data_IF_531643842952
#
_entry.id   IF_531643842952
#
_cell.length_a   1.000
_cell.length_b   1.000
_cell.length_c   1.000
_cell.angle_alpha   90.00
_cell.angle_beta   90.00
_cell.angle_gamma   90.00
#
_symmetry.space_group_name_H-M   'P 1'
#
loop_
_entity.id
_entity.type
_entity.pdbx_description
1 polymer ?
#
# COMPACT_ATOMS: atom_id res chain seq x y z
N UNK A 1 7.12 -13.97 10.77
CA UNK A 1 5.86 -14.33 10.73
C UNK A 1 5.67 -15.81 9.66
N UNK A 2 4.91 -16.72 10.54
CA UNK A 2 4.65 -17.81 9.34
C UNK A 2 3.45 -16.97 8.22
N UNK A 3 3.48 -17.13 6.97
CA UNK A 3 2.14 -16.31 6.34
C UNK A 3 1.51 -17.78 5.47
N UNK A 4 2.04 -18.60 5.88
CA UNK A 4 0.75 -19.85 5.47
C UNK A 4 -0.55 -19.78 5.55
N UNK A 5 -1.35 -19.50 4.99
CA UNK A 5 -2.73 -19.42 4.79
C UNK A 5 -3.34 -18.26 5.80
N UNK A 6 -2.13 -17.15 5.49
CA UNK A 6 -2.91 -15.73 5.79
C UNK A 6 -3.14 -14.80 4.50
N UNK A 7 -3.60 -14.38 4.51
CA UNK A 7 -4.59 -12.95 3.15
C UNK A 7 -3.82 -12.17 3.00
N UNK A 8 -3.30 -11.52 2.28
CA UNK A 8 -2.55 -10.11 1.73
C UNK A 8 -3.04 -9.39 0.99
N UNK A 9 -3.91 -8.18 0.62
CA UNK A 9 -4.64 -7.00 -0.05
C UNK A 9 -3.52 -6.41 -0.18
N UNK A 10 -2.75 -6.61 -1.47
CA UNK A 10 -2.07 -5.43 -1.70
C UNK A 10 -2.36 -4.96 -2.70
N UNK A 11 -2.60 -3.87 -2.62
CA UNK A 11 -2.87 -2.20 -3.43
C UNK A 11 -1.97 -1.43 -3.78
N UNK A 12 -2.15 -1.12 -5.28
CA UNK A 12 -1.48 -0.04 -5.79
C UNK A 12 -1.86 0.67 -6.32
N UNK A 13 -1.39 2.24 -5.77
CA UNK A 13 -1.42 3.33 -6.69
C UNK A 13 -0.57 4.18 -7.33
N UNK A 14 -1.33 5.21 -8.30
CA UNK A 14 -0.77 6.15 -9.47
C UNK A 14 0.67 6.40 -9.41
N UNK A 15 1.56 5.68 -8.79
CA UNK A 15 3.27 5.91 -9.06
C UNK A 15 3.95 4.72 -9.94
N UNK A 16 3.60 5.12 -10.91
CA UNK A 16 4.30 4.17 -11.70
C UNK A 16 5.81 3.53 -11.83
N UNK A 17 6.37 5.31 -11.32
CA UNK A 17 7.89 4.72 -11.35
C UNK A 17 8.26 3.86 -10.10
N UNK A 18 7.65 3.34 -8.83
CA UNK A 18 7.60 2.92 -8.06
C UNK A 18 7.11 1.59 -7.85
N UNK A 19 6.60 0.64 -9.09
CA UNK A 19 5.67 -0.72 -9.19
C UNK A 19 7.47 -1.31 -9.08
N UNK A 20 8.29 -0.81 -10.18
CA UNK A 20 9.79 -1.65 -9.92
C UNK A 20 9.93 -2.26 -8.33
N UNK A 21 10.18 -1.63 -7.74
CA UNK A 21 10.30 -1.13 -6.11
C UNK A 21 9.51 -2.53 -5.47
N UNK A 22 7.90 -2.21 -6.05
CA UNK A 22 7.52 -2.84 -5.79
C UNK A 22 6.92 -4.37 -5.92
N UNK A 23 7.13 -4.74 -6.82
CA UNK A 23 6.90 -6.22 -7.78
C UNK A 23 7.39 -7.60 -6.95
N UNK A 24 8.85 -6.49 -6.62
CA UNK A 24 9.58 -7.74 -5.72
C UNK A 24 9.00 -8.10 -4.34
N UNK A 25 8.52 -7.01 -3.65
CA UNK A 25 8.08 -7.05 -1.95
C UNK A 25 6.45 -8.02 -2.23
N UNK A 26 6.08 -7.83 -3.39
CA UNK A 26 4.80 -8.38 -3.66
C UNK A 26 4.88 -10.38 -3.43
N UNK A 27 6.49 -10.62 -4.37
CA UNK A 27 6.82 -11.67 -4.66
C UNK A 27 7.37 -12.64 -3.16
N UNK A 28 7.95 -11.82 -2.18
CA UNK A 28 8.42 -12.06 -1.08
C UNK A 28 7.58 -12.39 0.11
N UNK A 29 5.71 -12.01 -0.37
CA UNK A 29 4.92 -12.41 0.48
C UNK A 29 4.39 -13.79 0.17
N UNK A 30 4.54 -13.98 -1.43
CA UNK A 30 4.13 -15.55 -1.96
C UNK A 30 4.93 -15.80 -1.76
N UNK A 31 6.29 -15.99 -1.84
CA UNK A 31 7.53 -16.62 -1.67
C UNK A 31 7.15 -17.47 0.01
N UNK A 32 6.97 -16.37 0.88
CA UNK A 32 6.98 -16.60 2.21
C UNK A 32 5.31 -17.94 2.54
N UNK A 33 4.43 -18.19 1.35
CA UNK A 33 3.32 -18.77 1.80
C UNK A 33 1.90 -18.12 1.75
N UNK A 34 2.08 -16.43 1.74
CA UNK A 34 0.92 -15.88 1.84
C UNK A 34 0.13 -16.21 0.44
N UNK A 35 -1.13 -16.17 0.68
CA UNK A 35 -2.50 -16.06 -0.50
C UNK A 35 -2.73 -14.35 -0.68
N UNK A 36 -1.85 -13.70 -1.87
CA UNK A 36 -1.77 -12.43 -2.46
C UNK A 36 -2.80 -11.87 -3.20
N UNK A 37 -3.48 -10.90 -2.89
CA UNK A 37 -4.79 -10.55 -3.63
C UNK A 37 -4.42 -8.70 -4.25
N UNK A 38 -4.19 -8.65 -5.60
CA UNK A 38 -3.47 -7.60 -5.89
C UNK A 38 -5.16 -6.75 -5.81
N UNK A 39 -5.17 -5.61 -5.71
CA UNK A 39 -5.87 -4.40 -5.25
C UNK A 39 -5.47 -2.88 -6.47
N UNK A 40 -6.05 -2.61 -7.63
CA UNK A 40 -5.25 -1.77 -8.34
C UNK A 40 -6.02 -0.32 -8.23
N UNK A 41 -5.46 0.96 -8.34
CA UNK A 41 -6.28 2.00 -9.13
C UNK A 41 -6.71 1.80 -10.56
N UNK A 42 -7.48 2.82 -10.89
CA UNK A 42 -7.83 3.13 -12.30
C UNK A 42 -6.42 3.49 -13.11
N UNK A 43 -5.67 4.13 -12.52
CA UNK A 43 -4.49 4.92 -13.23
C UNK A 43 -3.19 3.52 -13.38
N UNK A 44 -3.10 2.61 -12.88
CA UNK A 44 -2.10 1.45 -13.18
C UNK A 44 -3.03 0.57 -14.19
N UNK A 45 -4.27 0.32 -14.57
CA UNK A 45 -4.69 -0.50 -15.47
C UNK A 45 -5.07 0.15 -17.03
N UNK A 46 -5.11 1.67 -16.58
CA UNK A 46 -5.16 2.77 -17.95
C UNK A 46 -4.49 3.39 -18.62
N UNK A 47 -3.13 3.78 -17.68
CA UNK A 47 -2.38 4.40 -18.57
C UNK A 47 -0.87 3.83 -18.12
N UNK A 48 -0.64 3.90 -19.76
CA UNK A 48 0.75 3.51 -20.47
C UNK A 48 1.42 4.65 -20.16
N UNK A 49 2.93 4.46 -19.55
CA UNK A 49 4.00 5.26 -18.97
C UNK A 49 5.41 5.01 -19.47
N UNK A 50 6.18 5.86 -19.58
CA UNK A 50 7.68 5.52 -19.85
C UNK A 50 8.02 4.20 -18.89
N UNK A 51 7.91 3.41 -17.97
CA UNK A 51 8.23 2.76 -17.15
C UNK A 51 7.49 1.50 -17.24
N UNK A 52 6.63 1.65 -18.09
CA UNK A 52 6.33 0.31 -18.75
C UNK A 52 4.66 0.57 -18.59
N UNK A 53 3.93 -0.32 -20.03
CA UNK A 53 2.54 -0.82 -20.23
C UNK A 53 1.94 -1.64 -19.05
N UNK A 54 0.57 -1.14 -19.31
CA UNK A 54 -0.55 -1.14 -17.79
C UNK A 54 -0.61 -2.49 -18.40
N UNK A 55 -0.42 -3.19 -19.43
CA UNK A 55 -0.83 -4.82 -19.72
C UNK A 55 0.10 -5.74 -18.95
N UNK A 56 1.75 -5.04 -19.19
CA UNK A 56 2.47 -5.76 -18.27
C UNK A 56 2.10 -5.77 -17.08
N UNK A 57 2.45 -4.85 -16.55
CA UNK A 57 2.40 -4.95 -15.17
C UNK A 57 0.89 -6.13 -14.79
N UNK A 58 -0.05 -5.80 -14.88
CA UNK A 58 -1.05 -6.60 -14.96
C UNK A 58 -0.85 -8.34 -15.14
N UNK A 59 -0.11 -8.68 -16.05
CA UNK A 59 0.21 -9.88 -16.65
C UNK A 59 1.31 -10.57 -15.04
N UNK A 60 2.07 -9.14 -15.11
CA UNK A 60 3.29 -9.83 -14.24
C UNK A 60 2.65 -9.76 -12.35
N UNK A 61 1.55 -9.00 -12.24
CA UNK A 61 0.93 -9.25 -10.95
C UNK A 61 0.28 -10.70 -10.70
N UNK A 62 -0.12 -10.92 -11.93
CA UNK A 62 -1.22 -12.45 -12.33
C UNK A 62 0.01 -13.83 -11.96
N UNK A 63 0.97 -12.98 -12.76
CA UNK A 63 2.31 -14.38 -12.51
C UNK A 63 2.77 -14.28 -11.25
N UNK A 64 2.74 -13.09 -10.69
CA UNK A 64 3.46 -13.05 -9.15
C UNK A 64 2.59 -14.29 -8.36
N UNK A 65 1.23 -13.42 -8.20
CA UNK A 65 0.23 -14.06 -7.17
C UNK A 65 -0.49 -14.96 -7.52
N UNK A 66 -0.78 -15.49 -8.54
CA UNK A 66 -1.73 -16.68 -8.88
C UNK A 66 -2.99 -16.20 -8.43
N UNK A 67 -3.58 -14.70 -8.51
CA UNK A 67 -5.07 -14.16 -8.16
C UNK A 67 -5.49 -13.43 -8.85
N UNK A 68 -6.69 -12.88 -9.38
CA UNK A 68 -7.39 -12.13 -9.92
C UNK A 68 -7.28 -10.72 -10.00
N UNK A 69 -7.32 -9.92 -10.61
CA UNK A 69 -6.95 -8.28 -9.55
C UNK A 69 -8.05 -7.37 -9.69
N UNK A 70 -8.46 -6.94 -8.42
CA UNK A 70 -9.23 -6.38 -8.04
C UNK A 70 -9.38 -4.88 -8.83
N UNK A 71 -10.16 -4.55 -9.46
CA UNK A 71 -9.83 -3.24 -10.32
C UNK A 71 -10.88 -2.02 -10.59
N UNK A 72 -12.24 -2.73 -9.60
CA UNK A 72 -13.21 -1.69 -9.57
C UNK A 72 -13.84 -1.75 -8.55
N UNK A 73 -14.32 -0.49 -7.67
CA UNK A 73 -15.22 -0.80 -6.56
C UNK A 73 -16.25 -1.95 -6.30
N UNK A 74 -16.94 -2.26 -7.29
CA UNK A 74 -17.53 -3.43 -7.20
C UNK A 74 -17.20 -4.72 -6.77
N UNK A 75 -15.97 -4.96 -7.44
CA UNK A 75 -14.86 -6.21 -7.12
C UNK A 75 -14.51 -5.92 -5.46
N UNK A 76 -14.05 -4.69 -5.36
CA UNK A 76 -13.38 -4.35 -3.58
C UNK A 76 -14.66 -4.54 -3.19
N UNK A 77 -16.00 -4.18 -2.84
CA UNK A 77 -16.74 -4.50 -1.88
C UNK A 77 -17.00 -5.38 -0.90
N UNK A 78 -16.89 -6.89 -1.70
CA UNK A 78 -17.09 -8.20 -1.32
C UNK A 78 -15.96 -8.42 0.22
N UNK A 79 -15.15 -7.55 0.14
CA UNK A 79 -13.52 -7.65 0.74
C UNK A 79 -14.03 -7.65 2.11
N UNK A 80 -15.40 -6.79 2.52
CA UNK A 80 -15.88 -6.01 3.34
C UNK A 80 -16.62 -7.51 4.75
N UNK A 81 -17.91 -7.78 3.79
CA UNK A 81 -18.62 -9.24 4.32
C UNK A 81 -18.20 -10.14 4.44
N UNK A 82 -17.22 -10.87 3.46
CA UNK A 82 -16.28 -12.04 3.29
C UNK A 82 -15.11 -12.15 4.47
N UNK A 83 -14.76 -10.54 5.14
CA UNK A 83 -13.40 -11.00 5.83
C UNK A 83 -12.17 -11.25 5.37
N UNK A 84 -12.02 -11.45 3.82
CA UNK A 84 -11.33 -12.11 3.20
C UNK A 84 -9.40 -11.85 3.42
N UNK A 85 -9.37 -10.56 3.98
CA UNK A 85 -7.71 -9.84 4.12
C UNK A 85 -7.79 -10.05 5.47
N UNK A 86 -6.40 -10.68 5.72
CA UNK A 86 -6.07 -10.76 7.09
C UNK A 86 -5.27 -8.96 7.66
N UNK A 87 -4.64 -8.86 6.65
CA UNK A 87 -3.81 -7.26 6.63
C UNK A 87 -4.17 -7.02 4.96
N UNK A 88 -4.03 -5.47 4.86
CA UNK A 88 -3.77 -4.85 3.27
C UNK A 88 -3.32 -3.94 3.70
N UNK A 89 -2.32 -3.49 3.03
CA UNK A 89 -1.00 -2.91 2.48
C UNK A 89 -1.35 -1.85 1.23
N UNK A 90 -1.53 -0.51 1.32
CA UNK A 90 -1.11 0.10 0.47
C UNK A 90 0.24 0.76 -0.04
N UNK A 91 0.84 0.41 -1.32
CA UNK A 91 2.21 0.50 -1.30
C UNK A 91 2.52 1.00 -2.91
N UNK A 92 3.12 2.00 -3.71
CA UNK A 92 2.81 2.57 -3.13
C UNK A 92 1.43 3.76 -2.77
N UNK A 93 1.59 4.50 -1.38
CA UNK A 93 0.80 5.25 -1.49
C UNK A 93 0.70 6.31 -1.50
N UNK A 94 0.28 7.19 -2.53
CA UNK A 94 0.75 8.36 -3.11
C UNK A 94 -0.23 9.70 -2.27
N UNK A 95 0.64 10.39 -2.36
CA UNK A 95 -0.06 12.05 -1.86
C UNK A 95 -1.64 12.43 -1.56
N UNK A 96 -1.88 11.49 -2.89
CA UNK A 96 -3.94 11.86 -3.66
C UNK A 96 -4.64 10.68 -2.65
N UNK A 97 -4.18 9.52 -2.84
CA UNK A 97 -4.25 8.20 -2.14
C UNK A 97 -4.61 8.50 -0.33
N UNK A 98 -3.18 9.00 -0.10
CA UNK A 98 -3.16 9.87 1.69
C UNK A 98 -4.27 10.79 2.13
N UNK A 99 -4.15 11.54 1.00
CA UNK A 99 -5.26 12.86 1.13
C UNK A 99 -6.41 12.27 1.36
N UNK A 100 -6.86 11.52 0.37
CA UNK A 100 -8.39 10.74 -0.12
C UNK A 100 -9.01 9.94 1.48
N UNK A 101 -8.11 8.89 1.40
CA UNK A 101 -8.30 8.07 2.64
C UNK A 101 -8.44 8.92 3.82
N UNK A 102 -6.94 10.04 4.66
CA UNK A 102 -7.16 10.65 5.37
C UNK A 102 -8.96 11.40 5.81
N UNK A 103 -9.23 11.82 4.48
CA UNK A 103 -10.81 12.37 4.67
C UNK A 103 -12.34 11.60 3.99
N UNK A 104 -11.64 10.09 4.64
CA UNK A 104 -12.70 9.12 3.86
C UNK A 104 -13.62 8.82 3.05
N UNK A 105 -12.73 9.25 1.74
CA UNK A 105 -13.36 9.41 0.46
C UNK A 105 -12.86 7.82 0.06
N UNK A 106 -13.91 7.23 -0.75
CA UNK A 106 -13.92 6.17 -1.18
C UNK A 106 -14.19 5.67 -2.93
N UNK A 107 -13.40 6.52 -3.90
CA UNK A 107 -14.06 6.75 -4.59
C UNK A 107 -12.97 5.56 -5.90
N UNK A 108 -12.25 4.91 -5.24
CA UNK A 108 -11.46 3.96 -6.05
C UNK A 108 -11.43 2.64 -5.28
N UNK A 109 -10.99 1.32 -6.45
CA UNK A 109 -10.93 0.35 -5.93
C UNK A 109 -10.26 0.03 -4.27
N UNK A 110 -9.05 0.41 -4.44
CA UNK A 110 -7.66 0.27 -3.00
C UNK A 110 -8.91 1.40 -2.21
N UNK A 111 -9.13 2.65 -2.46
CA UNK A 111 -10.05 2.97 -0.89
C UNK A 111 -10.88 2.38 -0.60
N UNK A 112 -11.90 1.94 -1.69
CA UNK A 112 -12.77 0.70 -1.26
C UNK A 112 -12.36 -0.54 -0.05
N UNK A 113 -11.45 -0.95 -0.84
CA UNK A 113 -10.94 -1.73 0.00
C UNK A 113 -10.11 -1.78 1.54
N UNK A 114 -9.64 -0.47 1.41
CA UNK A 114 -9.38 -0.01 2.86
C UNK A 114 -10.22 0.27 3.75
N UNK A 115 -11.53 0.76 3.31
CA UNK A 115 -12.84 0.97 3.79
C UNK A 115 -13.35 -0.74 4.39
N UNK A 116 -13.17 -1.35 3.33
CA UNK A 116 -14.29 -2.55 3.55
C UNK A 116 -12.65 -3.55 4.90
N UNK A 117 -11.69 -2.97 4.91
CA UNK A 117 -10.76 -3.36 6.10
C UNK A 117 -10.89 -2.73 6.67
N UNK A 118 -11.10 -1.39 7.08
CA UNK A 118 -11.53 -0.83 8.48
C UNK A 118 -13.13 -1.14 9.15
N UNK A 119 -13.97 -1.45 7.89
CA UNK A 119 -14.76 -2.33 8.84
C UNK A 119 -14.56 -3.14 9.56
N UNK A 120 -13.92 -3.81 9.27
CA UNK A 120 -13.54 -5.66 10.21
C UNK A 120 -12.53 -5.08 11.37
N UNK A 121 -12.18 -3.61 11.25
CA UNK A 121 -11.24 -3.93 12.28
C UNK A 121 -9.91 -4.07 12.24
N UNK A 122 -9.42 -4.78 11.06
CA UNK A 122 -8.23 -5.15 10.69
C UNK A 122 -7.33 -4.09 10.39
N UNK A 123 -5.61 -4.98 10.39
CA UNK A 123 -4.72 -3.67 9.79
C UNK A 123 -4.79 -3.64 8.11
N UNK A 124 -4.82 -2.04 8.21
CA UNK A 124 -4.27 -1.63 7.08
C UNK A 124 -2.94 -1.10 7.16
N UNK A 125 -1.65 -1.23 6.14
CA UNK A 125 -0.39 -0.32 6.48
C UNK A 125 -0.08 0.25 4.90
N UNK A 126 0.12 1.70 5.70
CA UNK A 126 1.09 2.46 4.53
C UNK A 126 1.72 2.71 4.13
N UNK A 127 2.59 2.89 2.63
CA UNK A 127 3.93 2.62 2.68
C UNK A 127 4.15 3.97 1.63
N UNK A 128 4.25 5.62 2.61
CA UNK A 128 3.45 6.48 1.53
C UNK A 128 4.92 6.54 0.72
N UNK A 129 4.77 7.28 -0.44
CA UNK A 129 5.32 8.26 -1.25
C UNK A 129 4.91 9.26 -1.89
N UNK A 130 5.41 10.37 -1.21
CA UNK A 130 4.91 11.77 -2.21
C UNK A 130 5.89 13.01 -1.81
N UNK A 131 5.71 13.86 -2.63
CA UNK A 131 6.77 15.01 -2.32
C UNK A 131 6.32 16.11 -1.68
N UNK A 132 4.86 16.29 -1.14
CA UNK A 132 4.57 17.13 -0.32
C UNK A 132 4.26 16.23 0.72
N UNK A 133 4.63 15.59 1.32
CA UNK A 133 4.52 14.82 2.56
C UNK A 133 4.43 15.54 4.33
N UNK A 134 5.86 16.45 3.81
CA UNK A 134 6.12 17.63 4.74
C UNK A 134 5.04 18.89 4.77
N UNK A 135 4.54 18.47 3.32
CA UNK A 135 3.69 20.15 2.74
C UNK A 135 2.28 19.82 3.06
N UNK A 136 1.77 19.92 2.39
CA UNK A 136 -0.24 19.89 2.40
C UNK A 136 -0.66 18.65 3.26
N UNK A 137 0.20 18.09 2.92
CA UNK A 137 -0.07 16.04 3.17
C UNK A 137 0.37 15.57 4.71
N UNK A 138 1.17 16.99 5.12
CA UNK A 138 1.38 16.34 6.78
C UNK A 138 0.04 16.31 7.63
N UNK A 139 -0.89 16.77 7.41
CA UNK A 139 -1.89 16.60 7.84
C UNK A 139 -2.53 15.68 7.92
N UNK A 140 -2.69 14.90 6.57
CA UNK A 140 -3.38 13.80 5.88
C UNK A 140 -2.62 12.68 6.74
N UNK A 141 -1.44 12.81 6.77
CA UNK A 141 -0.13 11.80 7.62
C UNK A 141 -0.49 11.81 9.01
N UNK A 142 -0.52 13.05 9.77
CA UNK A 142 -1.08 13.05 11.02
C UNK A 142 -1.98 12.32 11.60
N UNK A 143 -3.17 12.85 10.49
CA UNK A 143 -4.67 11.69 11.20
C UNK A 143 -4.78 10.68 10.86
N UNK A 144 -3.64 10.20 10.09
CA UNK A 144 -3.87 8.44 9.91
C UNK A 144 -2.53 7.70 10.81
N UNK A 145 -1.67 8.49 10.85
CA UNK A 145 -0.79 7.87 12.62
C UNK A 145 -1.23 7.41 13.30
N UNK A 146 -2.49 8.50 14.11
CA UNK A 146 -3.02 8.21 15.10
C UNK A 146 -4.42 7.74 14.85
N UNK A 147 -4.85 6.98 13.38
CA UNK A 147 -6.69 6.24 13.61
C UNK A 147 -5.80 4.79 13.64
N UNK A 148 -6.74 4.23 14.93
CA UNK A 148 -6.99 3.10 14.88
C UNK A 148 -6.74 1.62 13.62
N UNK A 149 -5.82 0.70 13.91
CA UNK A 149 -5.81 -0.42 12.99
C UNK A 149 -5.16 0.40 11.47
N UNK A 150 -4.37 1.86 11.90
CA UNK A 150 -3.56 1.85 10.70
C UNK A 150 -1.57 1.96 11.14
N UNK A 151 -1.20 1.51 10.12
CA UNK A 151 0.36 1.30 10.44
C UNK A 151 1.20 1.65 9.04
N UNK A 152 2.12 2.42 9.35
CA UNK A 152 3.09 2.59 8.38
C UNK A 152 4.42 1.67 8.12
N UNK A 153 4.95 1.31 6.83
CA UNK A 153 5.70 1.18 6.35
C UNK A 153 6.96 2.10 7.09
N UNK A 154 7.90 2.10 7.81
CA UNK A 154 9.14 2.93 8.07
C UNK A 154 9.24 4.00 6.96
N UNK A 155 8.83 5.31 7.31
CA UNK A 155 9.22 6.54 5.85
C UNK A 155 10.11 7.33 6.54
N UNK A 156 10.72 7.98 5.92
CA UNK A 156 11.33 9.22 5.80
C UNK A 156 11.79 9.88 4.54
N UNK A 157 12.68 11.37 4.84
CA UNK A 157 13.03 11.82 3.18
C UNK A 157 13.88 11.24 2.42
N UNK A 158 13.27 11.17 1.08
CA UNK A 158 14.28 10.63 0.43
C UNK A 158 14.83 11.42 -0.65
N UNK A 159 15.06 12.88 -0.74
CA UNK A 159 16.07 13.90 -0.69
C UNK A 159 15.92 14.92 -0.44
N UNK A 160 16.15 15.07 0.59
CA UNK A 160 15.87 16.27 1.19
C UNK A 160 16.95 17.54 1.00
N UNK A 161 17.81 17.65 0.07
CA UNK A 161 18.31 18.76 -0.47
C UNK A 161 17.66 18.95 -2.00
N UNK A 162 17.05 18.25 -2.51
CA UNK A 162 16.15 18.41 -3.85
C UNK A 162 14.37 18.48 -3.96
N UNK A 163 14.03 17.62 -2.76
CA UNK A 163 12.40 17.24 -2.39
C UNK A 163 12.33 17.74 -1.02
N UNK A 164 12.96 18.87 -0.35
CA UNK A 164 12.65 18.78 1.22
C UNK A 164 11.50 18.25 1.72
N UNK A 165 10.13 18.19 1.09
CA UNK A 165 8.99 18.28 1.81
C UNK A 165 8.60 16.74 1.29
N UNK A 166 9.62 15.84 0.45
CA UNK A 166 8.84 14.42 0.20
C UNK A 166 9.45 13.50 1.34
N UNK A 167 8.22 12.31 1.32
CA UNK A 167 8.69 11.46 2.14
C UNK A 167 7.85 10.00 1.24
N UNK A 168 9.03 9.60 1.49
CA UNK A 168 9.15 7.82 0.98
C UNK A 168 9.29 6.87 1.96
N UNK A 169 8.40 5.71 2.16
CA UNK A 169 8.65 4.32 2.45
C UNK A 169 9.76 3.87 2.40
N UNK A 170 10.47 3.02 3.15
CA UNK A 170 11.14 1.82 2.67
C UNK A 170 10.27 0.94 2.71
N UNK A 171 10.54 0.36 1.12
CA UNK A 171 9.29 -0.72 0.83
C UNK A 171 9.59 -1.94 0.84
N UNK A 172 11.16 -2.31 1.40
CA UNK A 172 11.62 -3.34 1.56
C UNK A 172 11.35 -3.60 3.08
N UNK A 173 10.76 -2.74 3.93
CA UNK A 173 10.35 -3.12 5.41
C UNK A 173 8.15 -3.44 4.80
N UNK A 174 7.80 -3.41 3.97
CA UNK A 174 6.46 -3.42 3.34
C UNK A 174 6.16 -5.22 4.82
N UNK A 175 6.80 -5.90 4.22
CA UNK A 175 6.22 -7.30 4.92
C UNK A 175 6.65 -7.34 6.23
N UNK A 176 7.67 -6.76 6.89
CA UNK A 176 7.97 -6.49 8.50
C UNK A 176 7.10 -5.39 8.94
N UNK A 177 6.29 -4.62 8.07
CA UNK A 177 5.30 -3.54 8.46
C UNK A 177 4.19 -4.31 8.95
N UNK A 178 3.91 -5.19 7.79
CA UNK A 178 2.49 -6.12 7.91
C UNK A 178 3.01 -7.45 9.04
N UNK A 179 3.89 -8.05 9.29
CA UNK A 179 4.17 -8.50 10.44
C UNK A 179 3.44 -7.82 11.78
N UNK A 180 4.65 -6.93 12.04
CA UNK A 180 3.83 -5.58 13.62
C UNK A 180 2.22 -5.66 13.09
N UNK A 181 1.80 -5.63 12.03
CA UNK A 181 0.50 -4.72 12.13
C UNK A 181 -0.60 -5.91 12.45
N UNK A 182 -0.40 -7.83 11.84
CA UNK A 182 -0.92 -8.39 12.53
C UNK A 182 -1.01 -8.76 13.98
N UNK A 183 0.37 -8.23 14.78
CA UNK A 183 0.43 -8.34 15.96
C UNK A 183 -0.81 -7.29 16.92
N UNK A 184 -0.78 -6.11 15.91
CA UNK A 184 -1.49 -4.90 16.84
C UNK A 184 -0.52 -3.86 16.98
N UNK A 185 0.49 -3.87 16.55
CA UNK A 185 1.88 -2.93 17.36
C UNK A 185 2.37 -2.37 15.46
N UNK A 186 2.48 -1.10 16.01
CA UNK A 186 3.19 -0.52 14.98
C UNK A 186 5.10 -1.10 15.06
N UNK A 187 5.49 -1.14 13.55
CA UNK A 187 7.41 -1.50 13.46
C UNK A 187 7.68 -0.19 13.52
N UNK A 188 8.60 -0.47 14.76
CA UNK A 188 9.74 0.60 15.04
C UNK A 188 11.40 0.62 14.22
N UNK A 189 12.03 1.20 14.02
CA UNK A 189 12.10 2.38 13.97
C UNK A 189 11.27 2.89 13.20
N UNK A 190 9.89 3.91 13.10
CA UNK A 190 8.95 3.99 12.06
C UNK A 190 9.59 5.43 11.38
N UNK A 191 10.24 6.24 12.52
CA UNK A 191 11.06 7.70 11.03
C UNK A 191 12.09 7.17 11.40
N UNK A 192 12.35 7.12 10.09
CA UNK A 192 14.20 6.79 9.42
C UNK A 192 14.56 8.19 8.61
N UNK A 193 16.07 8.08 8.23
CA UNK A 193 16.92 8.15 7.55
C UNK A 193 16.90 7.85 5.96
N UNK A 194 15.76 7.68 5.28
CA UNK A 194 15.23 7.20 4.10
C UNK A 194 16.17 7.53 3.30
N UNK A 195 17.07 8.55 2.96
CA UNK A 195 18.23 8.84 2.49
C UNK A 195 18.92 7.84 2.05
N UNK A 196 19.35 7.20 3.31
CA UNK A 196 20.47 6.57 3.27
C UNK A 196 20.58 4.87 2.65
N UNK A 197 19.31 4.50 2.47
CA UNK A 197 18.85 3.49 1.86
C UNK A 197 18.19 3.46 0.26
#
# INVERSE_FOLDING_TARGET
MNWQGKTVGYALTGSHCTLEEVMPQIKRFVDAGARVIPIVSNSIITTDTRFGKSADWQQQLKDITGSDIISTIVDAEPLGPSKLLDVMVIAPCTGNTTSKLANAMTESPVLMAAKAQMRNQRPLVLAISTNDGLGLNAMNIAKLLITKNIYFVPFGQDAPGIKPNSLVARMDLIKEACEAALEGKQLQPMIIERFQY
#
